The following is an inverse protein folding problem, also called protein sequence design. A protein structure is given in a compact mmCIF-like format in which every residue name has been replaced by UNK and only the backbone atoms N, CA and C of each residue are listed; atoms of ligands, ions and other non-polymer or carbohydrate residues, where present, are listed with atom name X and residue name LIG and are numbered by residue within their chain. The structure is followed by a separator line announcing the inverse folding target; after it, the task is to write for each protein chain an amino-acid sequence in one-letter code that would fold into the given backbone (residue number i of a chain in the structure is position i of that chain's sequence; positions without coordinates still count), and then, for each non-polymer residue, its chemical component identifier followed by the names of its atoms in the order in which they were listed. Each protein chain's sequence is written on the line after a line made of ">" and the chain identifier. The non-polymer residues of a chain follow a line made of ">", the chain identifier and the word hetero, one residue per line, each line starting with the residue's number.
data_IF_077360747919
#
_entry.id   IF_077360747919
#
_cell.length_a   1.000
_cell.length_b   1.000
_cell.length_c   1.000
_cell.angle_alpha   90.00
_cell.angle_beta   90.00
_cell.angle_gamma   90.00
#
_symmetry.space_group_name_H-M   'P 1'
#
loop_
_entity.id
_entity.type
_entity.pdbx_description
1 polymer ?
#
# COMPACT_ATOMS: atom_id res chain seq x y z
N UNK A 1 4.06 -23.98 -23.52
CA UNK A 1 3.73 -22.48 -23.10
C UNK A 1 3.09 -21.72 -24.39
N UNK A 2 2.42 -20.85 -24.73
CA UNK A 2 1.71 -20.50 -26.16
C UNK A 2 2.90 -19.69 -26.50
N UNK A 3 2.99 -19.20 -27.50
CA UNK A 3 3.85 -18.22 -28.55
C UNK A 3 3.31 -16.84 -28.61
N UNK A 4 3.15 -16.21 -27.42
CA UNK A 4 2.72 -14.78 -27.26
C UNK A 4 4.29 -13.55 -27.34
N UNK A 5 3.97 -13.31 -28.56
CA UNK A 5 4.73 -12.12 -28.62
C UNK A 5 4.62 -10.86 -27.48
N UNK A 6 5.86 -10.09 -27.94
CA UNK A 6 5.83 -8.98 -26.47
C UNK A 6 4.73 -8.00 -26.67
N UNK A 7 3.88 -8.08 -25.81
CA UNK A 7 3.06 -6.22 -25.99
C UNK A 7 3.57 -4.97 -26.25
N UNK A 8 3.85 -4.86 -27.22
CA UNK A 8 4.07 -3.08 -27.67
C UNK A 8 2.92 -2.92 -27.17
N UNK A 9 3.10 -1.11 -26.33
CA UNK A 9 2.29 -0.24 -26.17
C UNK A 9 1.40 0.78 -27.34
N UNK A 10 0.43 1.07 -26.85
CA UNK A 10 -0.71 1.30 -28.53
C UNK A 10 -0.12 2.85 -28.38
N UNK A 11 0.07 2.76 -30.05
CA UNK A 11 0.12 4.65 -30.25
C UNK A 11 -1.37 4.92 -29.91
N UNK A 12 -1.29 6.27 -29.61
CA UNK A 12 -2.52 7.24 -29.38
C UNK A 12 -3.72 7.36 -30.62
N UNK A 13 -4.82 7.36 -30.83
CA UNK A 13 -5.35 7.58 -31.89
C UNK A 13 -5.70 9.01 -32.66
N UNK A 14 -5.89 9.74 -31.72
CA UNK A 14 -5.99 11.27 -31.94
C UNK A 14 -4.75 12.05 -31.90
N UNK A 15 -4.33 13.00 -31.94
CA UNK A 15 -3.06 14.20 -31.49
C UNK A 15 -3.46 15.03 -30.76
N UNK A 16 -3.98 14.73 -29.42
CA UNK A 16 -4.35 16.08 -28.55
C UNK A 16 -2.83 16.67 -27.91
N UNK A 17 -2.52 17.93 -27.69
CA UNK A 17 -1.23 18.38 -27.13
C UNK A 17 -0.80 17.93 -26.24
N UNK A 18 0.02 17.29 -25.83
CA UNK A 18 0.60 16.78 -24.38
C UNK A 18 0.59 17.73 -23.64
N UNK A 19 0.90 18.97 -23.33
CA UNK A 19 0.43 19.45 -22.76
C UNK A 19 -1.17 20.29 -22.11
N UNK A 20 -2.16 20.09 -22.96
CA UNK A 20 -3.05 19.96 -22.53
C UNK A 20 -3.74 18.30 -21.96
N UNK A 21 -3.16 17.61 -22.38
CA UNK A 21 -3.68 16.36 -21.58
C UNK A 21 -2.91 16.37 -20.49
N UNK A 22 -1.92 16.80 -20.12
CA UNK A 22 -1.27 16.85 -19.15
C UNK A 22 -1.71 18.00 -17.83
N UNK A 23 -2.04 19.40 -18.56
CA UNK A 23 -3.10 20.25 -17.30
C UNK A 23 -4.23 19.44 -16.91
N UNK A 24 -5.28 18.91 -17.96
CA UNK A 24 -6.51 17.94 -17.78
C UNK A 24 -5.70 16.30 -16.40
N UNK A 25 -5.10 15.60 -16.54
CA UNK A 25 -4.79 15.10 -15.32
C UNK A 25 -3.98 15.78 -14.11
N UNK A 26 -3.30 16.70 -14.30
CA UNK A 26 -3.13 17.37 -13.38
C UNK A 26 -4.34 18.01 -12.02
N UNK A 27 -5.45 18.77 -13.17
CA UNK A 27 -6.38 19.11 -12.66
C UNK A 27 -7.66 17.94 -11.78
N UNK A 28 -7.46 17.00 -12.55
CA UNK A 28 -7.93 15.50 -11.69
C UNK A 28 -7.27 15.35 -10.60
N UNK A 29 -6.29 15.03 -10.56
CA UNK A 29 -5.17 14.56 -9.63
C UNK A 29 -5.47 15.97 -8.60
N UNK A 30 -5.10 17.59 -8.95
CA UNK A 30 -5.81 18.34 -7.52
C UNK A 30 -7.17 18.15 -7.36
N UNK A 31 -7.98 18.06 -8.12
CA UNK A 31 -9.46 17.45 -7.52
C UNK A 31 -9.48 16.44 -6.60
N UNK A 32 -8.29 15.34 -6.50
CA UNK A 32 -8.29 14.20 -5.88
C UNK A 32 -7.62 14.39 -4.54
N UNK A 33 -6.46 15.46 -4.87
CA UNK A 33 -5.88 16.07 -3.47
C UNK A 33 -7.24 16.46 -2.86
N UNK A 34 -7.96 17.64 -2.88
CA UNK A 34 -8.83 18.28 -2.37
C UNK A 34 -9.62 17.51 -1.75
N UNK A 35 -10.01 16.22 -2.58
CA UNK A 35 -11.14 15.40 -2.09
C UNK A 35 -10.43 14.43 -0.78
N UNK A 36 -9.37 14.44 -0.83
CA UNK A 36 -8.69 13.35 0.13
C UNK A 36 -7.68 14.32 1.37
N UNK A 37 -7.25 15.76 1.05
CA UNK A 37 -7.07 16.29 2.08
C UNK A 37 -8.50 17.28 3.10
N UNK A 38 -9.90 17.36 2.31
CA UNK A 38 -11.09 17.78 3.12
C UNK A 38 -10.85 16.92 4.00
N UNK A 39 -10.94 17.39 5.38
CA UNK A 39 -12.05 17.02 6.68
C UNK A 39 -10.18 15.68 7.16
N UNK A 40 -9.23 15.84 6.24
CA UNK A 40 -8.28 14.33 6.69
C UNK A 40 -8.34 14.14 8.24
N UNK A 41 -8.29 15.55 8.81
CA UNK A 41 -7.74 14.68 10.25
C UNK A 41 -8.93 14.56 11.21
N UNK A 42 -10.50 14.37 10.93
CA UNK A 42 -11.48 14.02 11.48
C UNK A 42 -12.37 12.56 10.42
N UNK A 43 -11.94 13.13 9.46
CA UNK A 43 -12.42 11.68 8.41
C UNK A 43 -11.81 10.84 8.11
N UNK A 44 -11.47 9.63 7.94
CA UNK A 44 -12.62 8.99 8.48
C UNK A 44 -11.99 8.96 10.05
N UNK A 45 -12.25 8.11 11.23
CA UNK A 45 -12.16 7.76 12.54
C UNK A 45 -10.74 7.18 12.35
N UNK A 46 -10.48 7.57 13.74
CA UNK A 46 -9.09 6.93 13.54
C UNK A 46 -9.14 4.96 14.18
N UNK A 47 -8.40 4.62 13.60
CA UNK A 47 -8.57 3.15 13.75
C UNK A 47 -6.67 2.51 14.52
N UNK A 48 -7.62 1.04 14.91
CA UNK A 48 -6.50 0.85 16.39
C UNK A 48 -4.96 0.33 14.94
N UNK A 49 -4.69 0.13 13.63
CA UNK A 49 -3.87 -0.11 13.12
C UNK A 49 -3.27 0.88 13.05
N UNK A 50 -3.84 2.53 12.65
CA UNK A 50 -2.81 3.43 12.16
C UNK A 50 -2.21 4.10 13.75
N UNK A 51 -2.50 3.68 14.98
CA UNK A 51 -2.20 3.62 16.23
C UNK A 51 -0.85 2.58 16.37
N UNK A 52 -0.82 1.89 15.71
CA UNK A 52 0.05 0.74 15.84
C UNK A 52 1.21 1.17 14.86
N UNK A 53 0.94 1.28 13.69
CA UNK A 53 1.74 1.43 13.00
C UNK A 53 2.84 2.97 13.28
N UNK A 54 1.95 4.08 14.07
CA UNK A 54 2.76 4.92 14.25
C UNK A 54 3.52 4.90 15.48
N UNK A 55 3.23 3.46 16.41
CA UNK A 55 3.72 3.41 17.73
C UNK A 55 4.96 2.56 16.84
N UNK A 56 5.30 1.59 16.18
CA UNK A 56 6.06 0.88 15.42
C UNK A 56 7.17 2.00 14.63
N UNK A 57 6.33 3.45 14.39
CA UNK A 57 7.75 3.87 13.69
C UNK A 57 8.36 4.88 14.75
N UNK A 58 7.63 5.52 15.95
CA UNK A 58 8.06 5.90 17.38
C UNK A 58 9.20 5.09 17.58
N UNK A 59 9.05 3.83 17.54
CA UNK A 59 10.14 2.61 18.34
C UNK A 59 11.29 2.87 16.87
N UNK A 60 10.98 2.88 15.80
CA UNK A 60 12.19 2.90 14.69
C UNK A 60 13.68 4.20 14.81
N UNK A 61 12.13 5.56 15.17
CA UNK A 61 13.38 6.35 15.51
C UNK A 61 13.83 6.27 17.07
N UNK A 62 13.81 4.94 17.72
CA UNK A 62 14.45 5.15 19.10
C UNK A 62 15.11 4.02 18.71
N UNK A 63 15.67 3.39 17.44
CA UNK A 63 16.60 1.73 17.64
C UNK A 63 15.82 0.59 17.80
N UNK A 64 15.04 1.00 18.11
CA UNK A 64 13.98 -0.77 17.77
C UNK A 64 13.05 -0.90 16.81
N UNK A 65 12.59 -2.15 16.72
CA UNK A 65 11.45 -2.45 15.67
C UNK A 65 10.07 -2.05 15.74
N UNK A 66 9.81 -2.61 16.95
CA UNK A 66 8.25 -2.33 17.73
C UNK A 66 8.49 -1.90 19.15
N UNK A 67 7.89 -1.11 20.40
CA UNK A 67 7.74 -0.66 21.44
C UNK A 67 7.97 -1.91 22.46
N UNK A 68 7.30 -3.40 22.33
CA UNK A 68 7.17 -4.55 22.47
C UNK A 68 7.80 -5.24 21.60
N UNK A 69 8.41 -6.64 21.93
CA UNK A 69 8.75 -8.13 21.66
C UNK A 69 8.27 -7.98 19.94
N UNK A 70 8.76 -7.82 19.53
CA UNK A 70 8.73 -8.07 17.85
C UNK A 70 7.70 -9.53 17.56
N UNK A 71 6.89 -9.43 17.16
CA UNK A 71 6.05 -10.33 17.01
C UNK A 71 5.47 -10.83 15.41
N UNK A 72 6.08 -10.34 13.94
CA UNK A 72 6.22 -10.52 13.30
C UNK A 72 5.26 -10.41 12.51
N UNK A 73 4.03 -10.11 12.80
CA UNK A 73 3.01 -9.83 12.11
C UNK A 73 2.72 -9.00 10.95
N UNK A 74 3.28 -8.01 10.44
CA UNK A 74 3.85 -7.25 9.43
C UNK A 74 6.15 -7.12 9.05
N UNK A 75 6.34 -6.99 8.20
CA UNK A 75 7.65 -6.61 7.64
C UNK A 75 7.80 -5.38 7.63
N UNK A 76 9.08 -4.71 8.52
CA UNK A 76 9.08 -3.26 9.15
C UNK A 76 9.30 -2.00 7.97
N UNK A 77 9.25 -2.61 6.74
CA UNK A 77 9.78 -1.73 5.96
C UNK A 77 8.70 -0.13 5.39
N UNK A 78 7.42 -0.43 5.70
CA UNK A 78 6.45 0.28 5.55
C UNK A 78 6.51 1.44 7.23
N UNK A 79 6.54 0.79 7.93
CA UNK A 79 7.29 1.43 9.20
C UNK A 79 8.33 2.15 9.12
N UNK A 80 9.45 1.71 8.30
CA UNK A 80 10.54 2.99 8.13
C UNK A 80 10.14 3.96 7.73
N UNK A 81 9.43 3.36 6.15
CA UNK A 81 9.14 4.68 5.51
C UNK A 81 8.19 5.36 6.21
N UNK A 82 7.25 5.33 7.45
CA UNK A 82 6.43 6.58 7.86
C UNK A 82 7.27 6.97 9.33
N UNK A 83 8.77 5.82 9.79
CA UNK A 83 9.91 6.74 10.52
C UNK A 83 10.45 7.89 9.82
N UNK A 84 10.85 7.64 8.78
CA UNK A 84 11.71 8.46 7.46
C UNK A 84 10.97 9.95 7.24
N UNK A 85 9.77 9.82 6.97
CA UNK A 85 8.91 10.81 6.94
C UNK A 85 8.74 11.71 8.05
N UNK A 86 8.66 10.81 9.30
CA UNK A 86 8.24 11.82 10.60
C UNK A 86 9.52 12.52 11.02
N UNK A 87 10.85 11.78 10.81
CA UNK A 87 12.15 12.67 10.16
C UNK A 87 12.15 13.93 9.68
N UNK A 88 11.85 13.74 8.88
CA UNK A 88 11.84 14.71 7.30
C UNK A 88 10.74 15.58 7.71
N UNK A 89 9.91 15.50 8.50
CA UNK A 89 8.99 16.35 8.68
C UNK A 89 8.35 17.24 10.00
N UNK A 90 9.84 16.85 10.71
CA UNK A 90 10.51 17.53 12.49
C UNK A 90 9.73 16.96 13.43
N UNK A 91 9.06 15.54 13.40
CA UNK A 91 8.57 15.05 14.16
C UNK A 91 6.74 14.51 14.58
N UNK A 92 6.32 14.27 14.93
CA UNK A 92 5.52 13.34 15.32
C UNK A 92 3.97 13.93 15.46
N UNK A 93 4.37 16.05 16.30
CA UNK A 93 3.57 16.54 16.13
C UNK A 93 3.45 17.79 15.35
N UNK A 94 4.11 17.46 14.19
CA UNK A 94 4.08 18.56 13.04
C UNK A 94 2.40 19.53 12.55
N UNK A 95 2.18 18.19 12.33
CA UNK A 95 0.28 18.45 12.07
C UNK A 95 -0.46 18.04 12.86
N UNK A 96 0.08 18.60 14.41
CA UNK A 96 -1.10 18.01 15.36
C UNK A 96 -1.12 17.01 16.27
N UNK A 97 -1.95 16.10 16.08
CA UNK A 97 -1.60 14.62 16.85
C UNK A 97 -0.62 13.68 16.08
N UNK A 98 -0.16 12.83 16.28
CA UNK A 98 0.94 11.77 16.08
C UNK A 98 0.04 11.01 14.44
N UNK A 99 -1.19 10.71 14.77
CA UNK A 99 -1.67 9.92 13.86
C UNK A 99 -2.03 11.20 12.03
N UNK A 100 -2.32 12.20 12.59
CA UNK A 100 -2.70 13.54 11.57
C UNK A 100 -0.82 13.53 10.70
N UNK A 101 0.11 13.38 11.32
CA UNK A 101 1.58 13.21 10.68
C UNK A 101 1.51 12.38 9.15
N UNK A 102 1.06 10.90 9.74
CA UNK A 102 0.88 9.58 9.77
C UNK A 102 0.25 9.72 8.43
N UNK A 103 -1.46 10.29 8.24
CA UNK A 103 -2.58 10.34 7.69
C UNK A 103 -1.77 11.38 5.97
N UNK A 104 -1.02 12.96 6.45
CA UNK A 104 -0.40 13.44 5.69
C UNK A 104 0.66 12.59 4.52
N UNK A 105 1.30 11.19 5.04
CA UNK A 105 1.97 10.69 4.16
C UNK A 105 1.00 10.31 3.33
N UNK A 106 0.36 9.31 4.16
CA UNK A 106 -0.91 8.43 2.94
C UNK A 106 -1.59 9.83 2.03
N UNK A 107 -1.83 10.74 2.18
CA UNK A 107 -2.38 11.53 0.58
C UNK A 107 -1.37 11.55 -0.32
N UNK A 108 0.35 11.43 0.23
CA UNK A 108 1.36 11.22 -0.84
C UNK A 108 1.17 10.14 -1.68
N UNK A 109 0.75 9.06 -1.01
CA UNK A 109 1.26 7.71 -1.46
C UNK A 109 -0.57 7.31 -2.37
N UNK A 110 -1.89 8.51 -1.76
CA UNK A 110 -2.92 8.13 -2.62
C UNK A 110 -2.75 8.94 -3.82
N UNK A 111 -1.78 10.17 -3.81
CA UNK A 111 -1.87 10.64 -4.92
C UNK A 111 -1.16 9.74 -6.02
N UNK A 112 -0.08 9.73 -5.72
CA UNK A 112 1.29 9.29 -6.50
C UNK A 112 0.52 7.44 -6.98
N UNK A 113 -0.37 6.36 -6.47
CA UNK A 113 -1.02 5.85 -6.94
C UNK A 113 -2.27 6.04 -7.87
N UNK A 114 -2.56 7.05 -7.45
CA UNK A 114 -3.55 7.74 -8.74
C UNK A 114 -3.00 8.28 -9.90
N UNK A 115 -1.96 8.72 -10.03
CA UNK A 115 -0.83 9.26 -11.07
C UNK A 115 -0.52 7.85 -11.86
N UNK A 116 -0.17 6.94 -10.97
CA UNK A 116 0.18 5.58 -11.51
C UNK A 116 -0.70 4.30 -12.07
N UNK A 117 -1.66 4.73 -11.69
CA UNK A 117 -2.77 4.42 -12.59
C UNK A 117 -3.32 5.13 -13.59
N UNK A 118 -3.41 6.42 -13.51
CA UNK A 118 -3.55 6.93 -14.78
C UNK A 118 -2.30 6.41 -16.24
N UNK A 119 -1.03 6.55 -15.50
CA UNK A 119 0.38 6.38 -16.48
C UNK A 119 0.12 4.59 -16.67
N UNK A 120 -0.32 3.99 -16.10
CA UNK A 120 -0.20 2.72 -16.78
C UNK A 120 -1.34 2.23 -17.64
N UNK A 121 -2.65 2.47 -17.29
CA UNK A 121 -3.84 2.79 -18.38
C UNK A 121 -3.19 3.30 -19.42
N UNK A 122 -3.07 4.33 -19.48
CA UNK A 122 -2.60 5.31 -20.55
C UNK A 122 -1.53 4.51 -21.35
N UNK A 123 -0.58 3.86 -20.94
CA UNK A 123 0.19 3.49 -21.57
C UNK A 123 0.16 2.06 -22.07
N UNK A 124 -1.25 1.08 -21.60
CA UNK A 124 -1.22 0.16 -21.73
C UNK A 124 -2.41 -0.17 -23.36
N UNK A 125 -3.42 1.04 -23.00
CA UNK A 125 -4.35 0.90 -23.97
C UNK A 125 -4.36 2.03 -24.75
N UNK A 126 -3.63 2.86 -24.57
CA UNK A 126 -3.10 4.49 -25.41
C UNK A 126 -4.78 5.16 -25.33
N UNK A 127 -5.51 4.79 -24.59
CA UNK A 127 -6.74 5.66 -24.44
C UNK A 127 -6.90 6.78 -23.32
N UNK A 128 -7.10 7.75 -23.60
CA UNK A 128 -6.49 9.14 -22.24
C UNK A 128 -8.07 8.57 -21.63
N UNK A 129 -9.62 8.53 -22.12
CA UNK A 129 -10.90 8.60 -21.43
C UNK A 129 -10.59 8.11 -20.20
N UNK A 130 -9.96 6.69 -21.11
CA UNK A 130 -10.32 5.03 -20.30
C UNK A 130 -9.20 5.32 -19.25
N UNK A 131 -7.43 5.68 -19.40
CA UNK A 131 -7.03 6.42 -18.36
C UNK A 131 -7.22 7.22 -16.87
N UNK A 132 -8.61 8.82 -17.67
CA UNK A 132 -8.55 9.38 -16.87
C UNK A 132 -10.28 8.80 -15.83
N UNK A 133 -10.45 7.82 -16.57
CA UNK A 133 -11.84 7.53 -15.82
C UNK A 133 -11.16 6.67 -14.68
N UNK A 134 -10.37 5.74 -14.85
CA UNK A 134 -9.39 5.14 -14.01
C UNK A 134 -9.27 5.78 -12.72
N UNK A 135 -8.38 6.40 -13.09
CA UNK A 135 -7.68 7.85 -11.98
C UNK A 135 -9.14 8.63 -11.43
N UNK A 136 -10.01 9.01 -11.71
CA UNK A 136 -11.19 9.09 -11.45
C UNK A 136 -11.86 8.31 -10.14
N UNK A 137 -11.82 7.13 -11.02
CA UNK A 137 -12.45 5.63 -10.05
C UNK A 137 -11.78 5.67 -9.11
N UNK A 138 -10.27 5.31 -9.15
CA UNK A 138 -9.17 4.73 -8.12
C UNK A 138 -9.38 6.05 -7.04
N UNK A 139 -9.26 7.44 -7.40
CA UNK A 139 -9.21 8.29 -6.36
C UNK A 139 -10.64 8.84 -5.82
N UNK A 140 -11.68 8.72 -6.52
CA UNK A 140 -12.94 9.02 -5.77
C UNK A 140 -13.89 7.73 -5.36
N UNK A 141 -13.41 6.76 -5.67
CA UNK A 141 -14.32 5.69 -5.00
C UNK A 141 -14.09 5.55 -3.36
N UNK A 142 -15.76 5.42 -3.24
CA UNK A 142 -16.01 5.86 -1.25
C UNK A 142 -15.19 4.69 -0.33
N UNK A 143 -14.59 3.68 -0.81
CA UNK A 143 -13.89 2.78 -0.38
C UNK A 143 -12.22 3.07 -0.33
N UNK A 144 -11.63 3.78 -1.19
CA UNK A 144 -10.69 4.57 -1.70
C UNK A 144 -10.54 5.61 -0.64
N UNK A 145 -11.38 6.60 -0.73
CA UNK A 145 -12.08 8.19 0.40
C UNK A 145 -11.72 7.40 1.94
N UNK A 146 -12.19 5.68 2.23
CA UNK A 146 -11.67 5.70 3.15
C UNK A 146 -10.47 5.24 3.82
N UNK A 147 -10.01 4.20 2.92
CA UNK A 147 -9.07 3.39 3.15
C UNK A 147 -7.92 4.17 3.02
N UNK A 148 -7.62 4.82 1.42
CA UNK A 148 -6.28 6.01 1.40
C UNK A 148 -6.01 6.78 2.09
N UNK A 149 -6.75 7.39 3.22
CA UNK A 149 -6.75 8.20 4.18
C UNK A 149 -6.16 8.05 5.27
N UNK A 150 -6.11 6.95 5.87
CA UNK A 150 -6.20 6.03 7.06
C UNK A 150 -4.22 5.60 7.20
N UNK A 151 -3.82 5.62 8.28
CA UNK A 151 -2.29 5.14 8.11
C UNK A 151 -2.40 3.52 7.76
N UNK A 152 -2.54 3.09 6.77
CA UNK A 152 -2.26 1.50 6.32
C UNK A 152 -1.38 1.22 5.56
N UNK A 153 -0.74 -0.17 6.15
CA UNK A 153 0.86 -0.68 5.32
C UNK A 153 0.02 -0.87 3.78
N UNK A 154 -1.13 -0.91 3.43
CA UNK A 154 -1.89 -1.33 2.35
C UNK A 154 -1.62 -0.26 1.12
N UNK A 155 -1.74 0.82 1.96
CA UNK A 155 -1.62 1.85 1.01
C UNK A 155 0.09 2.34 0.51
N UNK A 156 1.21 1.83 1.82
CA UNK A 156 2.38 2.03 1.09
C UNK A 156 2.67 0.93 0.40
N UNK A 157 2.13 -0.10 0.34
CA UNK A 157 2.38 -1.40 -0.25
C UNK A 157 1.80 -1.51 -1.68
N UNK A 158 0.39 -0.18 -1.91
CA UNK A 158 -0.38 -0.32 -3.05
C UNK A 158 1.04 0.24 -4.23
N UNK A 159 1.02 1.41 -3.06
CA UNK A 159 1.96 2.55 -4.31
C UNK A 159 3.48 1.86 -4.76
N UNK A 160 3.83 0.91 -3.79
CA UNK A 160 4.69 0.41 -4.66
C UNK A 160 5.01 -0.55 -5.85
N UNK A 161 3.47 -1.14 -5.13
CA UNK A 161 2.84 -2.51 -6.58
C UNK A 161 2.69 -1.90 -7.73
N UNK A 162 1.81 -0.53 -7.46
CA UNK A 162 1.50 -0.01 -8.78
C UNK A 162 2.73 0.45 -9.57
N UNK A 163 3.71 1.04 -9.08
CA UNK A 163 5.21 1.28 -9.42
C UNK A 163 5.93 0.54 -10.41
N UNK A 164 6.02 -0.71 -9.67
CA UNK A 164 6.60 -2.04 -10.20
C UNK A 164 5.58 -2.51 -11.49
N UNK A 165 4.11 -2.40 -11.48
CA UNK A 165 3.74 -2.56 -12.26
C UNK A 165 3.66 -1.32 -13.82
N UNK A 166 4.11 -0.38 -13.32
CA UNK A 166 4.09 0.74 -13.91
C UNK A 166 5.45 0.75 -14.91
N UNK A 167 6.44 0.40 -14.14
CA UNK A 167 8.28 0.17 -14.35
C UNK A 167 8.24 -1.13 -16.06
N UNK A 168 7.65 -2.16 -14.91
CA UNK A 168 7.40 -3.42 -16.66
C UNK A 168 6.51 -3.06 -17.54
N UNK A 169 5.57 -2.21 -17.49
CA UNK A 169 4.74 -1.62 -18.44
C UNK A 169 6.02 -0.89 -19.61
N UNK A 170 6.33 -0.01 -18.63
CA UNK A 170 7.42 0.82 -19.75
C UNK A 170 8.49 0.34 -20.00
N UNK A 171 9.18 -0.76 -19.28
CA UNK A 171 10.31 -1.35 -19.56
C UNK A 171 10.60 -1.53 -20.82
N UNK A 172 10.23 -1.94 -21.97
CA UNK A 172 10.22 -2.46 -23.40
C UNK A 172 11.32 -3.25 -23.58
N UNK A 173 11.57 -4.54 -22.57
CA UNK A 173 12.45 -5.28 -22.51
C UNK A 173 13.69 -5.05 -22.27
N UNK A 174 13.77 -3.85 -21.60
CA UNK A 174 14.94 -3.19 -20.89
C UNK A 174 15.22 -3.85 -19.61
N UNK A 175 16.32 -4.45 -18.73
CA UNK A 175 16.58 -4.84 -18.09
C UNK A 175 16.47 -4.33 -16.73
N UNK A 176 16.98 -2.70 -16.78
CA UNK A 176 17.19 -1.51 -15.69
C UNK A 176 15.37 -1.83 -15.13
N UNK A 177 14.36 -1.45 -15.76
CA UNK A 177 13.15 -1.26 -15.87
C UNK A 177 12.79 -2.26 -14.69
N UNK A 178 13.07 -3.62 -15.15
CA UNK A 178 12.37 -4.66 -14.81
C UNK A 178 13.45 -4.94 -13.42
N UNK A 179 14.35 -4.68 -13.13
CA UNK A 179 15.04 -5.24 -12.05
C UNK A 179 14.76 -3.95 -11.16
N UNK A 180 14.59 -2.40 -11.64
CA UNK A 180 13.34 -1.44 -10.62
C UNK A 180 12.48 -1.82 -10.97
N UNK A 181 11.38 -2.21 -11.13
CA UNK A 181 10.44 -3.04 -10.82
C UNK A 181 10.39 -4.40 -10.20
N UNK A 182 11.23 -5.15 -10.11
CA UNK A 182 12.00 -6.31 -9.20
C UNK A 182 11.65 -5.64 -7.56
N UNK A 183 12.51 -4.07 -7.72
CA UNK A 183 13.24 -3.43 -6.10
C UNK A 183 11.90 -3.27 -6.00
N UNK A 184 10.54 -2.19 -6.12
CA UNK A 184 9.39 -1.94 -6.11
C UNK A 184 8.74 -2.62 -5.19
N UNK A 185 8.48 -3.92 -6.45
CA UNK A 185 8.06 -5.29 -5.76
C UNK A 185 8.67 -5.42 -4.72
N UNK A 186 9.97 -6.26 -4.18
CA UNK A 186 10.10 -6.45 -3.04
C UNK A 186 10.11 -5.31 -1.99
N UNK A 187 9.72 -4.16 -2.44
CA UNK A 187 9.55 -3.22 -1.30
C UNK A 187 7.88 -3.01 -0.83
N UNK A 188 6.97 -3.32 -1.99
CA UNK A 188 5.87 -3.51 -1.70
C UNK A 188 5.88 -4.75 -0.19
N UNK A 189 6.16 -5.89 -0.99
CA UNK A 189 5.90 -6.77 -0.03
C UNK A 189 6.88 -6.80 1.38
N UNK A 190 7.69 -6.25 1.48
CA UNK A 190 8.31 -5.86 2.80
C UNK A 190 7.44 -4.89 3.39
N UNK A 191 6.76 -3.56 3.19
CA UNK A 191 5.85 -3.26 3.17
C UNK A 191 4.54 -3.88 4.36
N UNK A 192 4.08 -4.67 3.49
CA UNK A 192 2.97 -5.54 3.72
C UNK A 192 2.84 -7.06 2.78
N UNK A 193 2.87 -8.29 3.74
CA UNK A 193 2.99 -9.49 3.65
C UNK A 193 2.53 -10.16 2.62
N UNK A 194 1.09 -9.52 2.70
CA UNK A 194 0.39 -9.94 1.58
C UNK A 194 0.31 -9.95 0.14
N UNK A 195 1.08 -9.00 -0.26
CA UNK A 195 1.84 -8.71 -1.49
C UNK A 195 2.13 -9.63 -2.70
N UNK A 196 2.85 -10.48 -1.40
CA UNK A 196 3.52 -11.59 -1.68
C UNK A 196 2.24 -12.72 -2.90
N UNK A 197 1.05 -12.49 -2.68
CA UNK A 197 0.13 -13.20 -3.25
C UNK A 197 0.13 -12.45 -4.56
N UNK A 198 0.54 -10.93 -5.32
CA UNK A 198 1.12 -10.83 -6.63
C UNK A 198 1.81 -11.52 -7.19
N UNK A 199 2.74 -12.71 -6.96
CA UNK A 199 4.16 -12.60 -7.61
C UNK A 199 3.27 -13.78 -8.51
N UNK A 200 2.50 -14.34 -9.09
CA UNK A 200 2.32 -15.41 -10.17
C UNK A 200 1.64 -13.78 -11.49
N UNK A 201 0.91 -13.02 -10.66
CA UNK A 201 0.83 -11.78 -11.93
C UNK A 201 2.00 -10.98 -11.97
N UNK A 202 2.82 -10.79 -11.66
CA UNK A 202 3.87 -10.05 -11.80
C UNK A 202 5.04 -11.19 -12.62
N UNK A 203 5.86 -12.07 -12.12
CA UNK A 203 6.11 -13.24 -13.04
C UNK A 203 5.09 -13.12 -14.63
N UNK A 204 3.83 -13.14 -14.50
CA UNK A 204 3.35 -13.64 -15.89
C UNK A 204 3.12 -11.93 -16.26
N UNK A 205 3.22 -10.67 -15.86
CA UNK A 205 3.58 -9.35 -16.32
C UNK A 205 5.13 -9.11 -17.17
N UNK A 206 6.35 -9.82 -16.25
CA UNK A 206 7.87 -9.70 -16.93
C UNK A 206 7.59 -10.81 -18.45
N UNK A 207 6.53 -11.60 -18.35
CA UNK A 207 6.82 -12.43 -19.60
C UNK A 207 6.24 -11.89 -20.43
N UNK A 208 5.07 -11.14 -20.77
CA UNK A 208 4.25 -10.26 -21.57
C UNK A 208 5.02 -9.44 -21.87
N UNK A 209 5.67 -8.46 -21.11
CA UNK A 209 6.37 -7.37 -21.92
C UNK A 209 8.00 -7.73 -21.99
N UNK A 210 8.37 -9.04 -22.08
CA UNK A 210 9.91 -8.86 -22.79
C UNK A 210 10.27 -9.65 -23.91
N UNK A 211 10.86 -9.42 -24.95
CA UNK A 211 10.84 -10.11 -26.12
C UNK A 211 11.25 -11.50 -26.14
N UNK A 212 10.62 -13.01 -26.35
CA UNK A 212 11.58 -13.97 -26.33
C UNK A 212 13.01 -14.49 -26.45
N UNK A 213 13.87 -13.58 -27.00
CA UNK A 213 14.95 -13.88 -26.42
C UNK A 213 15.70 -13.01 -25.42
N UNK A 214 15.05 -12.30 -24.72
CA UNK A 214 15.52 -11.84 -23.22
C UNK A 214 14.97 -12.42 -22.29
N UNK A 215 13.62 -12.84 -22.56
CA UNK A 215 12.61 -13.40 -21.53
C UNK A 215 13.14 -14.22 -20.10
N UNK A 216 14.23 -15.38 -20.94
CA UNK A 216 14.19 -16.38 -19.33
C UNK A 216 15.68 -15.47 -18.67
N UNK A 217 16.44 -14.62 -19.43
CA UNK A 217 17.40 -13.99 -18.23
C UNK A 217 16.27 -12.59 -17.72
N UNK A 218 15.58 -12.18 -17.86
CA UNK A 218 14.81 -11.27 -17.39
C UNK A 218 13.89 -11.91 -16.09
N UNK A 219 13.34 -12.72 -16.35
CA UNK A 219 12.30 -13.54 -15.54
C UNK A 219 13.50 -13.92 -14.55
N UNK A 220 14.56 -14.80 -14.41
CA UNK A 220 15.96 -14.94 -13.34
C UNK A 220 16.06 -13.64 -12.66
N UNK A 221 16.63 -12.43 -13.41
CA UNK A 221 17.30 -11.64 -12.68
C UNK A 221 16.14 -10.89 -12.11
N UNK A 222 14.42 -11.18 -12.37
CA UNK A 222 13.31 -10.26 -11.64
C UNK A 222 13.15 -11.23 -10.48
N UNK A 223 12.69 -12.62 -10.79
CA UNK A 223 12.77 -14.07 -9.66
C UNK A 223 13.73 -13.57 -8.75
N UNK A 224 15.32 -13.28 -9.27
CA UNK A 224 16.25 -13.49 -8.15
C UNK A 224 16.54 -12.06 -6.73
N UNK A 225 16.03 -10.88 -7.81
CA UNK A 225 15.85 -10.29 -7.37
C UNK A 225 14.79 -9.60 -6.13
N UNK A 226 13.61 -10.00 -6.33
CA UNK A 226 12.30 -10.53 -5.67
C UNK A 226 12.63 -10.94 -4.53
N UNK A 227 13.65 -12.61 -4.61
CA UNK A 227 13.73 -12.87 -3.68
C UNK A 227 14.97 -12.40 -2.60
N UNK A 228 16.16 -12.01 -2.95
CA UNK A 228 16.80 -11.41 -2.49
C UNK A 228 16.34 -9.87 -1.72
N UNK A 229 15.69 -9.31 -1.81
CA UNK A 229 14.73 -8.17 -1.25
C UNK A 229 14.12 -8.97 -0.46
N UNK A 230 12.90 -10.11 -0.88
CA UNK A 230 11.96 -10.77 0.93
C UNK A 230 12.91 -11.55 1.33
N UNK A 231 13.92 -12.18 1.07
CA UNK A 231 14.58 -13.02 2.24
C UNK A 231 15.28 -12.16 3.15
N UNK A 232 15.50 -10.81 3.44
CA UNK A 232 15.80 -9.55 4.54
C UNK A 232 15.54 -10.18 5.13
N UNK A 233 13.84 -10.04 5.23
CA UNK A 233 12.93 -9.86 6.13
C UNK A 233 12.75 -11.95 7.01
N UNK A 234 13.21 -12.75 6.30
CA UNK A 234 13.69 -14.13 6.88
C UNK A 234 14.66 -14.08 7.75
N UNK A 235 16.05 -13.13 6.84
CA UNK A 235 17.46 -13.10 7.49
C UNK A 235 17.02 -12.33 9.07
N UNK A 236 16.20 -11.77 8.69
CA UNK A 236 16.26 -11.04 10.40
C UNK A 236 15.70 -11.65 11.30
N UNK A 237 14.29 -12.65 10.83
CA UNK A 237 14.48 -14.02 11.70
C UNK A 237 15.38 -15.22 12.34
N UNK A 238 16.24 -15.46 11.19
CA UNK A 238 17.39 -15.84 11.36
C UNK A 238 18.25 -15.83 12.19
N UNK A 239 18.84 -14.10 12.14
CA UNK A 239 20.12 -13.45 12.85
C UNK A 239 19.25 -13.42 14.21
N UNK A 240 17.90 -12.80 14.88
CA UNK A 240 17.48 -12.80 16.41
C UNK A 240 17.53 -14.27 16.81
N UNK A 241 17.63 -15.43 15.72
CA UNK A 241 17.65 -16.88 16.69
C UNK A 241 15.60 -16.68 16.54
N UNK A 242 14.81 -16.44 16.32
CA UNK A 242 13.16 -16.45 15.92
C UNK A 242 12.34 -16.90 14.61
N UNK A 243 13.39 -17.31 13.67
CA UNK A 243 12.79 -18.51 12.60
C UNK A 243 11.86 -19.33 12.58
N UNK A 244 12.33 -20.25 13.97
CA UNK A 244 11.89 -21.49 14.43
C UNK A 244 10.53 -21.03 15.69
N UNK A 245 9.35 -21.84 15.65
CA UNK A 245 8.78 -22.15 17.14
C UNK A 245 9.91 -21.95 18.33
N UNK A 246 9.76 -21.65 19.73
CA UNK A 246 10.04 -21.58 20.90
C UNK A 246 10.27 -23.34 21.25
N UNK A 247 11.87 -24.56 21.56
CA UNK A 247 11.86 -25.46 22.00
C UNK A 247 11.73 -26.57 20.81
N UNK A 248 11.81 -25.93 19.88
CA UNK A 248 12.12 -27.17 18.31
C UNK A 248 13.29 -27.37 18.29
N UNK A 249 13.93 -26.60 18.68
CA UNK A 249 15.24 -26.90 18.26
C UNK A 249 15.98 -26.91 19.47
N UNK A 250 17.10 -28.41 19.72
CA UNK A 250 17.54 -29.03 21.23
C UNK A 250 18.24 -27.91 21.95
N UNK A 251 18.86 -27.01 21.16
CA UNK A 251 19.43 -25.98 21.89
C UNK A 251 18.88 -24.22 22.72
N UNK A 252 17.49 -24.23 21.96
CA UNK A 252 16.76 -23.06 22.24
C UNK A 252 15.12 -23.48 23.54
N UNK A 253 15.81 -22.92 24.67
CA UNK A 253 15.23 -23.22 25.78
C UNK A 253 14.62 -21.82 26.34
N UNK A 254 14.78 -20.67 25.35
CA UNK A 254 14.59 -19.64 25.91
C UNK A 254 12.59 -18.91 25.31
N UNK A 255 11.90 -18.31 26.05
CA UNK A 255 11.20 -17.82 25.15
C UNK A 255 11.13 -16.87 24.40
N UNK A 256 10.67 -16.93 23.23
CA UNK A 256 10.67 -15.77 22.53
C UNK A 256 9.46 -16.46 21.28
N UNK A 257 8.86 -15.15 20.72
CA UNK A 257 8.08 -15.27 19.45
C UNK A 257 9.07 -15.99 18.33
N UNK A 258 7.98 -16.21 17.39
CA UNK A 258 8.29 -17.01 16.57
C UNK A 258 8.04 -16.26 14.93
N UNK A 259 8.61 -16.21 13.69
CA UNK A 259 8.15 -16.26 12.64
C UNK A 259 7.29 -17.03 11.99
N UNK A 260 7.53 -18.46 12.12
CA UNK A 260 6.51 -18.98 11.55
C UNK A 260 5.57 -19.61 12.28
N UNK A 261 5.39 -19.75 13.58
CA UNK A 261 4.34 -19.64 14.22
C UNK A 261 3.33 -18.51 14.37
N UNK A 262 3.72 -17.38 14.27
CA UNK A 262 2.66 -16.43 13.59
C UNK A 262 2.20 -16.60 12.74
N UNK A 263 2.76 -16.96 11.42
CA UNK A 263 2.02 -16.96 9.78
C UNK A 263 1.34 -18.44 10.35
N UNK A 264 1.19 -19.58 10.77
CA UNK A 264 0.57 -20.31 10.59
C UNK A 264 -0.78 -19.95 12.01
N UNK A 265 -0.42 -19.54 12.97
CA UNK A 265 -1.72 -18.75 13.59
C UNK A 265 -2.44 -17.59 12.86
N UNK A 266 -1.80 -16.89 11.60
CA UNK A 266 -2.13 -15.89 11.12
C UNK A 266 -3.43 -16.89 10.23
N UNK A 267 -2.42 -17.68 9.56
CA UNK A 267 -3.65 -18.78 8.54
C UNK A 267 -4.22 -19.68 8.74
N UNK A 268 -4.71 -19.90 10.42
CA UNK A 268 -5.66 -20.51 11.23
C UNK A 268 -6.58 -19.81 11.65
N UNK A 269 -6.43 -18.49 11.60
CA UNK A 269 -7.16 -17.46 11.48
C UNK A 269 -8.36 -17.56 10.73
N UNK A 270 -9.47 -18.39 10.81
CA UNK A 270 -11.03 -18.59 9.82
C UNK A 270 -11.63 -16.94 10.21
N UNK A 271 -11.52 -16.27 9.02
CA UNK A 271 -12.27 -15.18 8.96
C UNK A 271 -13.52 -15.11 8.58
N UNK A 272 -14.41 -14.88 8.77
CA UNK A 272 -16.15 -14.64 8.09
C UNK A 272 -16.42 -13.70 7.58
N UNK A 273 -15.28 -12.60 7.54
CA UNK A 273 -14.85 -11.18 6.79
C UNK A 273 -14.99 -11.41 5.53
N UNK A 274 -15.54 -10.69 4.21
CA UNK A 274 -14.81 -10.67 2.74
C UNK A 274 -15.88 -11.87 2.21
N UNK A 275 -16.81 -11.74 2.58
CA UNK A 275 -18.11 -12.36 2.06
C UNK A 275 -18.61 -11.58 0.90
N UNK A 276 -18.81 -11.69 0.12
CA UNK A 276 -19.14 -10.94 -1.26
C UNK A 276 -20.87 -10.12 -0.55
N UNK A 277 -21.78 -11.59 -0.30
CA UNK A 277 -22.56 -11.44 0.14
C UNK A 277 -23.18 -10.34 1.34
N UNK A 278 -22.25 -10.97 2.27
CA UNK A 278 -21.94 -9.96 3.43
C UNK A 278 -21.77 -8.10 3.20
N UNK A 279 -20.46 -8.43 2.33
CA UNK A 279 -19.98 -7.01 2.21
C UNK A 279 -21.42 -5.91 1.44
N UNK A 280 -21.78 -7.16 -0.36
CA UNK A 280 -23.27 -6.54 -0.71
C UNK A 280 -23.93 -6.51 -0.15
N UNK A 281 -24.84 -7.01 1.06
CA UNK A 281 -25.68 -6.38 1.60
C UNK A 281 -25.51 -5.20 2.74
N UNK A 282 -24.17 -5.32 3.02
CA UNK A 282 -23.83 -3.97 3.78
C UNK A 282 -23.55 -2.89 3.00
N UNK A 283 -23.59 -2.74 1.62
CA UNK A 283 -23.34 -2.03 0.56
C UNK A 283 -24.57 -1.67 0.42
N UNK A 284 -25.62 -2.33 0.14
CA UNK A 284 -26.70 -1.90 -0.34
C UNK A 284 -27.60 -1.27 0.67
N UNK A 285 -27.50 -2.01 1.77
CA UNK A 285 -28.31 -1.50 3.22
C UNK A 285 -27.82 -0.16 4.09
N UNK A 286 -26.63 0.21 3.63
CA UNK A 286 -26.06 1.18 4.16
C UNK A 286 -26.71 2.50 3.67
N UNK A 287 -26.89 3.14 4.54
CA UNK A 287 -27.79 4.47 3.93
C UNK A 287 -26.88 5.29 2.86
N UNK A 288 -27.30 5.91 2.32
CA UNK A 288 -27.12 6.88 1.60
C UNK A 288 -26.42 8.37 2.14
N UNK A 289 -26.86 8.33 3.55
CA UNK A 289 -26.65 9.76 4.47
C UNK A 289 -24.83 9.55 4.53
N UNK A 290 -24.05 8.49 4.29
CA UNK A 290 -22.52 7.96 4.40
C UNK A 290 -21.98 8.68 3.85
N UNK A 291 -22.60 8.96 2.63
CA UNK A 291 -21.90 10.03 1.47
C UNK A 291 -22.18 11.37 2.16
N UNK A 292 -23.15 11.57 2.60
CA UNK A 292 -23.49 13.16 2.59
C UNK A 292 -23.25 13.66 3.94
N UNK A 293 -22.88 12.91 5.19
CA UNK A 293 -22.21 13.01 6.19
C UNK A 293 -21.09 13.68 6.02
N UNK A 294 -20.09 13.11 4.98
CA UNK A 294 -18.29 13.61 4.44
C UNK A 294 -18.83 14.89 4.35
N UNK A 295 -19.67 15.59 4.14
CA UNK A 295 -20.00 17.30 3.55
C UNK A 295 -20.34 18.12 4.82
N UNK A 296 -21.02 17.77 5.63
CA UNK A 296 -21.54 18.10 6.97
C UNK A 296 -21.38 18.00 8.62
N UNK A 297 -20.27 17.58 8.71
CA UNK A 297 -19.87 17.52 10.71
C UNK A 297 -18.89 19.03 10.32
N UNK A 298 -19.69 19.68 10.71
CA UNK A 298 -19.38 20.93 11.49
C UNK A 298 -19.38 20.54 12.88
N UNK A 299 -18.39 20.94 13.79
CA UNK A 299 -18.85 20.32 15.00
C UNK A 299 -19.72 21.27 16.06
N UNK A 300 -21.02 20.49 16.06
CA UNK A 300 -21.51 21.50 17.51
C UNK A 300 -21.18 20.65 17.95
N UNK A 301 -20.78 21.48 19.11
CA UNK A 301 -20.37 21.64 20.50
C UNK A 301 -21.61 21.23 21.39
N UNK A 302 -21.58 20.36 21.61
CA UNK A 302 -22.29 19.12 22.97
C UNK A 302 -21.70 19.38 23.87
N UNK A 303 -21.86 20.53 24.86
CA UNK A 303 -21.73 20.06 26.40
C UNK A 303 -22.47 18.99 26.86
N UNK A 304 -21.65 18.33 27.26
CA UNK A 304 -21.91 16.88 28.01
C UNK A 304 -21.88 17.52 29.46
N UNK A 305 -22.98 18.28 30.43
CA UNK A 305 -22.92 18.32 31.61
C UNK A 305 -22.34 16.96 32.81
N UNK A 306 -21.17 17.10 33.28
CA UNK A 306 -20.84 16.59 34.05
C UNK A 306 -22.04 16.73 35.35
N UNK A 307 -22.65 15.32 35.63
CA UNK A 307 -23.42 15.59 36.72
C UNK A 307 -22.57 14.62 37.70
N UNK A 308 -22.02 15.18 38.65
CA UNK A 308 -21.33 14.79 40.14
C UNK A 308 -22.85 14.35 40.75
N UNK A 309 -22.68 12.69 41.08
CA UNK A 309 -23.13 12.22 42.20
C UNK A 309 -22.15 12.02 43.14
N UNK A 310 -22.41 12.63 44.42
CA UNK A 310 -22.28 12.23 45.48
C UNK A 310 -23.49 11.25 45.89
N UNK A 311 -22.72 10.35 46.53
CA UNK A 311 -23.52 9.43 47.75
C UNK A 311 -22.43 8.36 48.09
#
# INVERSE_FOLDING_TARGET
>A
MPQVEARNPLKPAFPVPVWLEAIVATLVLLAGLVVHAFNLFYFPHYELDEGTYMSSAWAIVHGMITPYPYGYGHPPLGWIQIAAWIQLTGGFFTFGNALNSGRVLMLLFALGSSLLVYLSIRRLEGSRTTALLAMVIFSLSPLSIVYQRQVLLDNIGTFWLLLALYLLVISESRLLYIVLAAICFGISILSKEIFVLFIPAMIYGVWLHTTRFQRKFSLVAFIYTVISIGSSFVLMAVLKGELFPAGLLPWDHHPHLSMLDTFFQQAERGQNEGSFSVSWAAWTGGDLSTLFHCFHSLPSMQLRQFTLRAN
#
